data_IF_865845868144
#
_entry.id   IF_865845868144
#
_cell.length_a   1.000
_cell.length_b   1.000
_cell.length_c   1.000
_cell.angle_alpha   90.00
_cell.angle_beta   90.00
_cell.angle_gamma   90.00
#
_symmetry.space_group_name_H-M   'P 1'
#
loop_
_entity.id
_entity.type
_entity.pdbx_description
1 polymer ?
#
# COMPACT_ATOMS: atom_id res chain seq x y z
N UNK A 1 -16.45 2.96 1.85
CA UNK A 1 -15.43 4.34 2.36
C UNK A 1 -14.52 4.60 1.35
N UNK A 2 -15.63 5.28 -0.07
CA UNK A 2 -15.09 6.00 -1.35
C UNK A 2 -13.99 7.29 -0.95
N UNK A 3 -14.13 7.78 0.17
CA UNK A 3 -13.53 9.32 0.36
C UNK A 3 -12.69 9.17 0.39
N UNK A 4 -11.37 10.14 -0.55
CA UNK A 4 -10.44 10.05 -0.60
C UNK A 4 -9.41 8.47 -1.71
N UNK A 5 -10.70 8.06 -2.26
CA UNK A 5 -10.12 7.00 -2.84
C UNK A 5 -9.71 7.56 -4.29
N UNK A 6 -8.53 7.01 -5.27
CA UNK A 6 -8.16 7.55 -6.35
C UNK A 6 -8.56 6.23 -7.10
N UNK A 7 -9.93 6.34 -8.01
CA UNK A 7 -10.23 5.22 -9.15
C UNK A 7 -10.19 5.77 -10.51
N UNK A 8 -9.68 4.71 -11.21
CA UNK A 8 -10.11 4.83 -12.58
C UNK A 8 -11.50 4.33 -13.37
N UNK A 9 -12.25 4.74 -13.81
CA UNK A 9 -13.18 4.55 -14.75
C UNK A 9 -13.03 4.10 -15.79
N UNK A 10 -12.57 3.04 -16.18
CA UNK A 10 -12.68 2.65 -17.72
C UNK A 10 -13.96 2.33 -18.29
N UNK A 11 -14.11 3.15 -19.40
CA UNK A 11 -15.11 2.99 -20.39
C UNK A 11 -15.00 2.38 -21.95
N UNK A 12 -15.71 1.30 -21.73
CA UNK A 12 -15.70 0.85 -23.55
C UNK A 12 -16.66 1.01 -23.96
N UNK A 13 -16.78 0.72 -25.39
CA UNK A 13 -18.13 1.41 -26.32
C UNK A 13 -19.10 0.09 -26.36
N UNK A 14 -20.29 0.37 -25.77
CA UNK A 14 -21.39 -0.44 -25.75
C UNK A 14 -22.62 0.34 -25.37
N UNK A 15 -23.78 0.13 -25.35
CA UNK A 15 -25.04 1.02 -25.17
C UNK A 15 -25.39 1.36 -23.92
N UNK A 16 -24.72 0.51 -23.11
CA UNK A 16 -24.54 0.38 -21.51
C UNK A 16 -23.68 1.35 -20.78
N UNK A 17 -22.99 2.06 -21.66
CA UNK A 17 -21.88 3.59 -21.52
C UNK A 17 -22.35 4.50 -20.68
N UNK A 18 -24.59 4.85 -21.44
CA UNK A 18 -24.84 5.68 -20.54
C UNK A 18 -25.16 5.42 -18.89
N UNK A 19 -25.16 3.99 -18.52
CA UNK A 19 -24.73 3.68 -16.89
C UNK A 19 -23.74 4.56 -16.41
N UNK A 20 -22.34 4.65 -16.95
CA UNK A 20 -20.98 5.16 -16.51
C UNK A 20 -21.30 6.28 -16.09
N UNK A 21 -22.10 7.26 -16.52
CA UNK A 21 -22.29 8.83 -15.91
C UNK A 21 -22.86 8.54 -14.59
N UNK A 22 -23.72 8.03 -14.01
CA UNK A 22 -24.57 7.72 -12.86
C UNK A 22 -23.63 6.84 -12.18
N UNK A 23 -22.65 6.05 -12.74
CA UNK A 23 -21.82 5.43 -11.67
C UNK A 23 -20.49 6.68 -11.46
N UNK A 24 -19.97 6.84 -12.19
CA UNK A 24 -19.31 8.25 -12.13
C UNK A 24 -19.65 9.29 -11.08
N UNK A 25 -20.96 9.96 -11.17
CA UNK A 25 -21.68 10.68 -10.54
C UNK A 25 -21.81 9.79 -8.78
N UNK A 26 -21.78 8.92 -8.79
CA UNK A 26 -22.12 7.92 -7.76
C UNK A 26 -20.41 8.00 -6.76
N UNK A 27 -19.40 7.59 -7.30
CA UNK A 27 -18.45 7.60 -7.00
C UNK A 27 -17.80 8.89 -6.54
N UNK A 28 -17.71 10.20 -7.02
CA UNK A 28 -17.75 11.28 -7.35
C UNK A 28 -18.33 11.64 -5.70
N UNK A 29 -19.78 11.60 -5.79
CA UNK A 29 -20.16 12.23 -4.53
C UNK A 29 -20.20 11.69 -3.28
N UNK A 30 -19.82 10.14 -3.19
CA UNK A 30 -18.75 9.32 -2.21
C UNK A 30 -17.17 9.73 -1.92
N UNK A 31 -17.29 11.03 -2.17
CA UNK A 31 -15.64 11.28 -2.31
C UNK A 31 -14.66 10.85 -3.00
N UNK A 32 -14.50 10.32 -3.64
CA UNK A 32 -13.45 9.34 -4.59
C UNK A 32 -13.20 10.16 -5.74
N UNK A 33 -11.81 10.25 -6.19
CA UNK A 33 -11.00 11.23 -7.06
C UNK A 33 -11.25 10.41 -8.06
N UNK A 34 -11.57 10.46 -9.58
CA UNK A 34 -12.20 9.70 -10.13
C UNK A 34 -11.35 10.07 -11.69
N UNK A 35 -10.98 9.26 -12.17
CA UNK A 35 -10.12 9.51 -13.59
C UNK A 35 -10.91 8.62 -14.57
N UNK A 36 -11.31 9.49 -15.37
CA UNK A 36 -11.94 8.39 -16.90
C UNK A 36 -10.71 7.96 -17.76
N UNK A 37 -11.00 6.95 -18.02
CA UNK A 37 -9.93 6.69 -19.57
C UNK A 37 -11.48 5.99 -20.23
N UNK A 38 -11.38 6.24 -21.48
CA UNK A 38 -12.60 5.63 -22.43
C UNK A 38 -11.66 5.31 -23.65
N UNK A 39 -12.01 3.99 -24.22
CA UNK A 39 -11.86 3.63 -25.67
C UNK A 39 -12.12 4.60 -26.95
N UNK A 40 -11.60 4.15 -27.96
CA UNK A 40 -12.04 5.08 -29.21
C UNK A 40 -13.82 4.99 -29.56
N UNK A 41 -14.01 3.93 -29.53
CA UNK A 41 -15.33 3.35 -29.82
C UNK A 41 -16.53 3.81 -28.36
N UNK A 42 -15.74 3.83 -27.51
CA UNK A 42 -16.67 4.74 -26.13
C UNK A 42 -17.02 5.70 -26.73
N UNK A 43 -16.64 6.77 -27.14
CA UNK A 43 -16.92 7.84 -27.31
C UNK A 43 -17.63 8.28 -28.02
N UNK A 44 -18.60 7.36 -28.93
CA UNK A 44 -19.35 7.31 -29.79
C UNK A 44 -20.41 7.12 -28.99
N UNK A 45 -20.63 6.55 -27.81
CA UNK A 45 -21.59 6.26 -27.05
C UNK A 45 -21.96 7.38 -25.97
N UNK A 46 -20.89 7.90 -25.58
CA UNK A 46 -20.94 8.75 -24.52
C UNK A 46 -20.14 10.04 -24.62
N UNK A 47 -20.11 11.49 -24.43
CA UNK A 47 -18.74 12.40 -25.36
C UNK A 47 -18.23 12.67 -24.03
N UNK A 48 -16.33 12.79 -23.93
CA UNK A 48 -15.52 13.30 -22.76
C UNK A 48 -15.91 14.68 -22.46
N UNK A 49 -16.26 15.58 -22.76
CA UNK A 49 -16.80 16.38 -22.58
C UNK A 49 -18.31 16.44 -21.47
N UNK A 50 -19.25 15.47 -21.57
CA UNK A 50 -20.03 14.98 -20.52
C UNK A 50 -19.20 14.55 -18.96
N UNK A 51 -18.25 13.05 -19.71
CA UNK A 51 -17.60 12.95 -18.31
C UNK A 51 -16.32 13.56 -17.68
N UNK A 52 -15.90 14.61 -18.36
CA UNK A 52 -15.03 15.65 -17.71
C UNK A 52 -15.66 17.11 -16.92
N UNK A 53 -17.07 17.29 -17.26
CA UNK A 53 -17.49 18.24 -16.95
C UNK A 53 -18.11 17.19 -15.44
N UNK A 54 -18.43 16.19 -15.21
CA UNK A 54 -18.78 15.69 -14.32
C UNK A 54 -17.36 15.30 -13.52
N UNK A 55 -16.39 14.91 -13.56
CA UNK A 55 -15.16 14.01 -12.99
C UNK A 55 -14.45 15.45 -12.31
N UNK A 56 -15.16 16.39 -13.23
CA UNK A 56 -13.90 17.53 -12.48
C UNK A 56 -12.07 17.58 -13.02
N UNK A 57 -12.21 16.32 -14.09
CA UNK A 57 -10.65 16.27 -14.90
C UNK A 57 -11.30 15.80 -16.24
N UNK A 58 -9.98 16.17 -16.98
CA UNK A 58 -9.90 15.39 -18.35
C UNK A 58 -9.79 13.94 -18.74
N UNK A 59 -10.60 13.71 -19.47
CA UNK A 59 -10.73 12.33 -19.92
C UNK A 59 -9.72 12.44 -20.84
N UNK A 60 -9.40 10.56 -20.56
CA UNK A 60 -7.94 10.06 -20.89
C UNK A 60 -8.33 9.19 -22.02
N UNK A 61 -8.15 8.94 -23.61
CA UNK A 61 -8.33 8.59 -24.57
C UNK A 61 -7.63 8.28 -25.62
N UNK A 62 -6.51 8.68 -25.29
CA UNK A 62 -5.75 8.64 -26.68
C UNK A 62 -3.84 8.68 -26.04
N UNK A 63 -2.78 8.06 -26.29
CA UNK A 63 -1.56 8.24 -25.71
C UNK A 63 -0.98 9.55 -25.67
N UNK A 64 -1.29 10.19 -26.58
CA UNK A 64 -1.26 11.70 -27.16
C UNK A 64 -2.02 12.79 -26.94
N UNK A 65 -1.85 13.91 -26.74
CA UNK A 65 -2.57 15.10 -27.05
C UNK A 65 -2.62 15.47 -28.67
N UNK A 66 -3.81 15.68 -29.41
CA UNK A 66 -3.13 15.69 -31.00
C UNK A 66 -2.80 16.66 -30.96
N UNK A 67 -2.62 18.09 -30.75
CA UNK A 67 -2.61 19.53 -30.75
C UNK A 67 -1.35 19.65 -30.26
N UNK A 68 -0.79 19.27 -28.80
CA UNK A 68 0.32 19.55 -28.21
C UNK A 68 1.19 18.85 -27.81
N UNK A 69 1.44 17.23 -28.19
CA UNK A 69 1.88 16.16 -28.10
C UNK A 69 1.97 15.74 -26.46
N UNK A 70 1.27 16.49 -25.67
CA UNK A 70 1.47 16.27 -24.52
C UNK A 70 0.77 14.69 -24.17
N UNK A 71 2.09 13.89 -23.32
CA UNK A 71 2.01 12.32 -23.12
C UNK A 71 1.06 12.21 -21.90
N UNK A 72 0.20 10.96 -21.87
CA UNK A 72 -0.55 10.58 -21.35
C UNK A 72 -0.21 9.42 -20.88
N UNK A 73 0.81 8.99 -19.83
CA UNK A 73 1.58 8.50 -18.93
C UNK A 73 0.22 7.39 -18.39
N UNK A 74 -0.10 6.33 -18.86
CA UNK A 74 -0.79 4.93 -18.59
C UNK A 74 0.22 4.34 -17.12
N UNK A 75 1.81 4.51 -17.08
CA UNK A 75 2.08 4.13 -16.00
C UNK A 75 1.85 5.14 -14.91
N UNK A 76 1.79 6.21 -15.02
CA UNK A 76 1.70 7.12 -13.94
C UNK A 76 -0.12 7.03 -13.26
N UNK A 77 -1.09 6.78 -14.01
CA UNK A 77 -2.54 6.46 -14.20
C UNK A 77 -2.10 4.95 -12.87
N UNK A 78 -1.31 4.02 -13.35
CA UNK A 78 -1.40 2.46 -12.82
C UNK A 78 -1.22 2.62 -11.56
N UNK A 79 -0.05 3.74 -11.10
CA UNK A 79 0.56 3.88 -9.58
C UNK A 79 -0.37 4.97 -8.88
N UNK A 80 -0.71 5.71 -9.52
CA UNK A 80 -1.99 6.98 -8.63
C UNK A 80 -3.30 6.28 -7.90
N UNK A 81 -3.99 4.93 -9.12
CA UNK A 81 -4.91 4.22 -8.95
C UNK A 81 -4.68 3.47 -7.30
N UNK A 82 -6.24 3.53 -6.42
CA UNK A 82 -6.31 2.42 -5.40
C UNK A 82 -7.25 1.57 -6.07
N UNK A 83 -7.86 1.83 -6.82
CA UNK A 83 -8.68 0.62 -7.88
C UNK A 83 -8.89 0.96 -9.34
N UNK A 84 -9.04 0.05 -10.07
CA UNK A 84 -9.40 0.25 -11.44
C UNK A 84 -11.05 -0.40 -11.99
N UNK A 85 -11.99 0.40 -11.99
CA UNK A 85 -13.73 -0.25 -12.79
C UNK A 85 -13.37 0.03 -13.76
N UNK A 86 -14.19 -0.76 -14.77
CA UNK A 86 -13.78 -1.07 -16.30
C UNK A 86 -16.13 -1.17 -16.68
N UNK A 87 -16.39 -0.18 -16.61
CA UNK A 87 -17.78 -0.65 -16.67
C UNK A 87 -18.49 0.64 -17.96
N UNK A 88 -18.53 0.44 -18.96
CA UNK A 88 -19.06 -1.07 -19.32
C UNK A 88 -18.09 -1.67 -19.48
N UNK A 89 -17.69 -3.22 -19.67
CA UNK A 89 -16.46 -3.82 -20.42
C UNK A 89 -17.25 -4.69 -21.05
N UNK A 90 -17.40 -4.51 -22.56
CA UNK A 90 -17.48 -5.08 -23.58
C UNK A 90 -16.83 -6.57 -23.93
N UNK A 91 -17.59 -7.71 -24.45
CA UNK A 91 -16.69 -8.66 -24.69
C UNK A 91 -15.10 -8.29 -25.72
N UNK A 92 -15.54 -7.27 -26.49
CA UNK A 92 -13.87 -6.96 -27.34
C UNK A 92 -12.55 -6.44 -26.02
N UNK A 93 -13.52 -5.76 -25.27
CA UNK A 93 -12.35 -5.07 -24.05
C UNK A 93 -11.97 -6.02 -23.25
N UNK A 94 -13.19 -7.24 -22.80
CA UNK A 94 -12.51 -7.94 -22.22
C UNK A 94 -11.94 -9.59 -22.72
N UNK A 95 -11.73 -9.95 -23.94
CA UNK A 95 -10.90 -10.13 -24.89
C UNK A 95 -9.24 -9.57 -24.40
N UNK A 96 -9.72 -8.51 -24.79
CA UNK A 96 -7.98 -7.88 -24.93
C UNK A 96 -7.26 -7.91 -24.04
N UNK A 97 -8.28 -7.57 -22.87
CA UNK A 97 -7.24 -7.82 -20.96
C UNK A 97 -6.98 -9.20 -20.66
N UNK A 98 -7.82 -10.39 -21.16
CA UNK A 98 -7.38 -11.65 -20.95
C UNK A 98 -6.27 -12.12 -21.56
N UNK A 99 -5.84 -11.45 -23.24
CA UNK A 99 -5.09 -12.03 -24.03
C UNK A 99 -4.05 -10.53 -23.97
N UNK A 100 -4.04 -9.47 -23.30
CA UNK A 100 -2.66 -8.94 -23.13
C UNK A 100 -2.45 -7.58 -24.38
N UNK A 101 -3.82 -7.49 -25.29
CA UNK A 101 -4.04 -6.94 -26.64
C UNK A 101 -3.73 -5.17 -26.25
N UNK A 102 -2.52 -4.56 -26.36
CA UNK A 102 -2.63 -3.50 -25.16
C UNK A 102 -2.43 -2.46 -26.88
N UNK A 103 -3.95 -2.03 -27.24
CA UNK A 103 -3.88 -1.10 -28.39
C UNK A 103 -4.95 -0.06 -28.22
N UNK A 104 -5.17 0.26 -27.11
CA UNK A 104 -6.00 1.37 -26.42
C UNK A 104 -5.13 1.67 -25.28
N UNK A 105 -5.70 2.90 -24.96
CA UNK A 105 -5.27 3.44 -23.80
C UNK A 105 -5.98 2.84 -22.50
N UNK A 106 -6.97 2.17 -22.38
CA UNK A 106 -7.72 1.77 -21.26
C UNK A 106 -6.92 0.52 -21.16
N UNK A 107 -6.68 -0.52 -22.09
CA UNK A 107 -6.14 -1.79 -22.01
C UNK A 107 -4.55 -1.40 -21.41
N UNK A 108 -3.84 -0.72 -21.85
CA UNK A 108 -2.46 -0.65 -21.59
C UNK A 108 -2.03 -0.30 -19.97
N UNK A 109 -3.29 0.82 -19.48
CA UNK A 109 -3.64 1.56 -18.41
C UNK A 109 -3.97 0.42 -17.63
N UNK A 110 -4.93 -1.03 -18.00
CA UNK A 110 -5.06 -1.89 -17.18
C UNK A 110 -3.97 -2.40 -16.99
N UNK A 111 -2.88 -2.71 -17.98
CA UNK A 111 -2.14 -3.69 -17.70
C UNK A 111 -1.08 -3.02 -16.81
N UNK A 112 -0.86 -1.75 -16.62
CA UNK A 112 0.15 -1.21 -15.73
C UNK A 112 -0.74 -0.82 -14.38
N UNK A 113 -1.89 -1.79 -14.42
CA UNK A 113 -2.17 -1.35 -13.00
C UNK A 113 -2.04 -2.21 -11.90
N UNK A 114 -1.35 -1.43 -10.83
CA UNK A 114 -0.75 -1.90 -9.28
C UNK A 114 -1.88 -2.29 -8.32
N UNK A 115 -3.21 -1.59 -8.49
CA UNK A 115 -4.34 -1.72 -7.96
C UNK A 115 -5.05 -2.63 -8.17
N UNK A 116 -6.29 -3.06 -7.12
CA UNK A 116 -7.48 -3.94 -7.85
C UNK A 116 -7.88 -3.41 -8.76
N UNK A 117 -8.55 -4.44 -9.73
CA UNK A 117 -9.61 -4.42 -11.38
C UNK A 117 -10.10 -4.79 -10.81
N UNK A 118 -11.63 -3.92 -11.59
CA UNK A 118 -12.86 -5.11 -11.13
C UNK A 118 -13.51 -4.43 -12.98
N UNK A 119 -14.32 -5.27 -13.38
CA UNK A 119 -15.38 -5.70 -14.60
C UNK A 119 -16.41 -5.66 -14.43
N UNK A 120 -17.49 -4.97 -14.66
CA UNK A 120 -18.64 -4.84 -15.15
C UNK A 120 -18.94 -4.72 -16.85
N UNK A 121 -19.16 -6.80 -17.29
CA UNK A 121 -19.13 -6.86 -18.20
C UNK A 121 -20.86 -6.50 -18.53
N UNK A 122 -20.59 -6.12 -19.79
CA UNK A 122 -22.59 -5.58 -20.64
C UNK A 122 -22.03 -6.15 -22.65
N UNK A 123 -23.05 -7.22 -22.64
CA UNK A 123 -22.79 -7.48 -24.13
C UNK A 123 -24.38 -8.55 -24.12
N UNK A 124 -24.95 -9.00 -25.72
CA UNK A 124 -26.20 -9.36 -25.77
C UNK A 124 -25.93 -10.87 -25.33
N UNK A 125 -27.12 -11.28 -25.23
CA UNK A 125 -27.33 -12.76 -24.46
C UNK A 125 -26.27 -13.71 -24.67
N UNK A 126 -26.00 -13.81 -26.48
CA UNK A 126 -25.70 -14.89 -26.78
C UNK A 126 -24.03 -14.94 -26.73
N UNK A 127 -23.88 -13.49 -27.18
CA UNK A 127 -22.05 -13.26 -26.48
C UNK A 127 -21.52 -13.27 -25.50
N UNK A 128 -22.44 -13.80 -24.39
CA UNK A 128 -22.03 -13.34 -22.94
C UNK A 128 -22.25 -15.25 -22.78
N UNK A 129 -22.62 -15.45 -23.58
CA UNK A 129 -23.14 -17.59 -23.24
C UNK A 129 -21.75 -17.81 -24.03
N UNK A 130 -20.73 -17.63 -25.11
CA UNK A 130 -20.42 -17.55 -25.95
C UNK A 130 -18.83 -18.20 -25.14
N UNK A 131 -18.60 -19.79 -25.59
CA UNK A 131 -17.58 -20.17 -24.76
C UNK A 131 -16.38 -19.08 -24.39
N UNK A 132 -15.85 -18.76 -25.59
CA UNK A 132 -14.88 -17.57 -26.04
C UNK A 132 -15.42 -16.36 -24.63
N UNK A 133 -16.06 -16.17 -24.37
CA UNK A 133 -16.64 -14.95 -23.23
C UNK A 133 -16.43 -15.64 -22.19
N UNK A 134 -16.74 -16.84 -22.05
CA UNK A 134 -16.70 -17.54 -20.34
C UNK A 134 -15.26 -18.03 -20.08
N UNK A 135 -14.38 -18.58 -21.35
CA UNK A 135 -12.94 -18.34 -21.49
C UNK A 135 -11.97 -17.09 -20.71
N UNK A 136 -12.21 -16.16 -21.58
CA UNK A 136 -11.79 -14.86 -21.16
C UNK A 136 -12.54 -13.94 -19.65
N UNK A 137 -13.55 -14.41 -19.36
CA UNK A 137 -14.12 -14.18 -18.04
C UNK A 137 -13.25 -15.16 -16.93
N UNK A 138 -13.08 -16.29 -17.37
CA UNK A 138 -11.88 -17.33 -16.29
C UNK A 138 -10.87 -16.82 -16.76
N UNK A 139 -10.08 -17.07 -17.00
CA UNK A 139 -9.12 -16.15 -17.39
C UNK A 139 -8.54 -14.91 -16.64
N UNK A 140 -9.64 -13.98 -16.51
CA UNK A 140 -9.64 -12.64 -15.90
C UNK A 140 -9.62 -12.91 -14.45
N UNK A 141 -10.59 -13.43 -13.87
CA UNK A 141 -10.65 -14.43 -12.91
C UNK A 141 -9.27 -14.87 -12.19
N UNK A 142 -8.65 -15.76 -13.19
CA UNK A 142 -7.41 -16.55 -12.56
C UNK A 142 -6.31 -15.11 -12.33
N UNK A 143 -6.40 -14.59 -12.85
CA UNK A 143 -5.45 -13.05 -13.14
C UNK A 143 -5.88 -12.25 -11.97
N UNK A 144 -7.07 -12.67 -11.35
CA UNK A 144 -6.99 -11.62 -9.82
C UNK A 144 -8.27 -10.67 -10.10
N UNK A 145 -8.60 -10.58 -11.50
CA UNK A 145 -9.73 -9.05 -11.65
C UNK A 145 -10.98 -10.27 -11.27
N UNK A 146 -12.23 -8.74 -10.49
CA UNK A 146 -12.60 -8.72 -9.97
C UNK A 146 -14.50 -9.17 -10.80
N UNK A 147 -15.06 -9.71 -11.11
CA UNK A 147 -15.95 -9.96 -11.79
C UNK A 147 -17.21 -9.59 -11.31
N UNK A 148 -17.76 -8.42 -11.57
CA UNK A 148 -19.60 -7.81 -11.31
C UNK A 148 -19.99 -8.77 -12.06
N UNK A 149 -21.27 -9.51 -11.96
CA UNK A 149 -21.76 -10.19 -12.35
C UNK A 149 -22.89 -9.57 -13.38
N UNK A 150 -23.05 -9.94 -14.60
CA UNK A 150 -24.24 -8.76 -15.29
C UNK A 150 -25.54 -9.11 -14.52
N UNK A 151 -26.44 -7.77 -14.28
CA UNK A 151 -28.02 -8.40 -13.99
C UNK A 151 -28.64 -9.34 -15.30
N UNK A 152 -29.68 -9.88 -14.75
CA UNK A 152 -30.29 -10.92 -15.50
C UNK A 152 -31.62 -9.70 -16.26
N UNK A 153 -32.01 -9.21 -17.02
CA UNK A 153 -33.12 -8.13 -17.57
C UNK A 153 -33.04 -8.42 -19.03
N UNK A 154 -33.90 -7.22 -19.59
CA UNK A 154 -34.37 -6.80 -20.75
C UNK A 154 -33.07 -6.21 -21.33
N UNK A 155 -32.44 -6.52 -22.52
CA UNK A 155 -31.24 -5.90 -23.28
C UNK A 155 -32.13 -5.18 -24.46
N UNK A 156 -30.53 -4.53 -24.55
CA UNK A 156 -31.38 -3.42 -26.07
C UNK A 156 -31.58 -3.97 -27.20
N UNK A 157 -31.49 -5.53 -27.46
CA UNK A 157 -31.91 -6.77 -28.68
C UNK A 157 -33.62 -7.01 -28.27
N UNK A 158 -34.07 -6.46 -27.31
CA UNK A 158 -35.36 -6.77 -26.68
C UNK A 158 -35.82 -8.16 -26.21
N UNK A 159 -34.32 -9.25 -26.09
CA UNK A 159 -33.96 -10.54 -25.76
C UNK A 159 -34.07 -10.11 -23.72
N UNK A 160 -34.73 -11.06 -23.01
CA UNK A 160 -34.39 -11.11 -21.82
C UNK A 160 -33.33 -12.14 -21.03
N UNK A 161 -32.21 -11.98 -20.35
CA UNK A 161 -31.37 -12.84 -20.18
C UNK A 161 -30.48 -12.35 -19.31
N UNK A 162 -29.40 -12.94 -18.91
CA UNK A 162 -27.83 -12.53 -18.69
C UNK A 162 -26.74 -11.89 -19.61
N UNK A 163 -26.54 -10.66 -19.54
CA UNK A 163 -25.62 -9.64 -20.55
C UNK A 163 -25.65 -8.09 -20.00
N UNK A 164 -26.91 -7.83 -19.29
CA UNK A 164 -27.08 -6.11 -18.76
C UNK A 164 -26.05 -5.87 -17.74
N UNK A 165 -25.50 -4.84 -17.66
CA UNK A 165 -24.09 -4.33 -17.25
C UNK A 165 -25.00 -3.82 -15.52
N UNK A 166 -24.52 -4.22 -14.70
CA UNK A 166 -25.17 -4.39 -13.19
C UNK A 166 -25.32 -2.63 -13.54
N UNK A 167 -26.29 -2.41 -11.86
CA UNK A 167 -27.05 -1.03 -11.38
C UNK A 167 -25.49 -0.43 -10.95
N UNK A 168 -25.63 0.91 -11.33
CA UNK A 168 -24.49 1.65 -11.18
C UNK A 168 -24.36 2.01 -9.65
N UNK A 169 -25.53 2.06 -8.87
CA UNK A 169 -26.16 1.60 -7.60
C UNK A 169 -24.91 0.64 -7.09
N UNK A 170 -25.25 -0.29 -7.46
CA UNK A 170 -24.51 -1.87 -6.90
C UNK A 170 -23.04 -1.88 -7.13
N UNK A 171 -22.48 -1.46 -8.30
CA UNK A 171 -21.20 -1.40 -8.71
C UNK A 171 -20.88 -0.70 -8.05
N UNK A 172 -21.55 0.46 -7.39
CA UNK A 172 -20.66 1.56 -6.28
C UNK A 172 -20.63 0.93 -4.88
N UNK A 173 -21.63 -0.27 -4.60
CA UNK A 173 -21.63 -0.48 -3.33
C UNK A 173 -20.63 -1.82 -3.11
N UNK A 174 -19.87 -2.33 -4.42
CA UNK A 174 -19.13 -3.61 -4.43
C UNK A 174 -17.66 -2.77 -4.35
N UNK A 175 -17.69 -1.70 -4.69
CA UNK A 175 -16.30 -0.65 -4.79
C UNK A 175 -16.38 -0.38 -3.21
N UNK A 176 -16.95 0.04 -2.52
CA UNK A 176 -17.46 0.56 -0.69
C UNK A 176 -17.19 -0.46 -0.34
N UNK A 177 -17.47 -1.72 0.02
CA UNK A 177 -17.81 -2.46 0.11
C UNK A 177 -15.86 -3.62 0.57
N UNK A 178 -15.77 -3.36 -0.91
CA UNK A 178 -14.04 -3.71 -0.80
C UNK A 178 -13.29 -3.36 -0.23
N UNK A 179 -12.92 -1.70 -0.12
CA UNK A 179 -12.79 -0.53 0.52
C UNK A 179 -12.78 -0.76 1.99
N UNK A 180 -14.50 -0.98 2.54
CA UNK A 180 -14.49 -1.10 3.77
C UNK A 180 -14.14 -2.37 4.41
N UNK A 181 -13.93 -3.63 3.89
CA UNK A 181 -13.23 -5.22 4.49
C UNK A 181 -12.10 -5.16 4.97
N UNK A 182 -11.30 -4.02 4.38
CA UNK A 182 -9.74 -3.59 4.75
C UNK A 182 -9.81 -2.75 5.88
N UNK A 183 -10.69 -2.39 6.73
CA UNK A 183 -10.92 -1.44 7.37
C UNK A 183 -10.64 -2.08 8.66
N UNK A 184 -10.19 -3.28 8.91
CA UNK A 184 -9.74 -3.89 10.07
C UNK A 184 -9.04 -3.72 11.23
N UNK A 185 -8.44 -2.42 11.15
CA UNK A 185 -7.83 -1.53 12.01
C UNK A 185 -8.78 -0.53 12.56
N UNK A 186 -9.69 -0.16 11.91
CA UNK A 186 -10.75 1.23 12.63
C UNK A 186 -11.07 1.27 13.86
N UNK A 187 -10.15 2.37 14.50
CA UNK A 187 -10.50 2.80 15.60
C UNK A 187 -9.23 2.14 16.54
N UNK A 188 -8.28 1.51 16.26
CA UNK A 188 -6.93 1.01 16.54
C UNK A 188 -5.93 2.01 16.46
N UNK A 189 -5.36 2.58 17.44
CA UNK A 189 -4.04 3.23 17.67
C UNK A 189 -2.55 2.21 17.04
N UNK A 190 -1.66 2.78 16.52
CA UNK A 190 -0.78 2.03 16.13
C UNK A 190 0.10 3.00 16.05
N UNK A 191 1.72 2.59 16.83
CA UNK A 191 2.92 3.19 17.40
C UNK A 191 3.83 2.28 16.12
N UNK A 192 4.62 3.18 15.47
CA UNK A 192 5.48 2.49 14.51
C UNK A 192 6.90 2.94 14.47
N UNK A 193 7.86 2.67 14.85
CA UNK A 193 9.76 3.44 14.85
C UNK A 193 9.77 3.09 13.32
N UNK A 194 10.27 3.90 13.05
CA UNK A 194 11.25 3.64 11.70
C UNK A 194 12.49 4.67 11.11
N UNK A 195 12.80 4.31 10.36
CA UNK A 195 14.63 4.94 9.97
C UNK A 195 15.89 4.80 10.80
N UNK A 196 16.86 5.29 10.47
CA UNK A 196 18.00 4.63 11.73
C UNK A 196 17.77 5.92 12.91
N UNK A 197 18.66 5.93 13.98
CA UNK A 197 18.70 7.01 14.91
C UNK A 197 20.52 7.57 14.55
N UNK A 198 20.78 8.61 14.67
CA UNK A 198 21.99 9.38 14.59
C UNK A 198 22.44 9.68 15.79
N UNK A 199 23.43 9.03 16.91
CA UNK A 199 23.79 9.85 17.70
C UNK A 199 25.07 10.59 17.02
N UNK A 200 25.10 11.78 17.31
CA UNK A 200 25.90 13.03 17.38
C UNK A 200 27.44 12.89 17.69
N UNK A 201 28.42 12.57 17.39
CA UNK A 201 29.61 12.80 17.45
C UNK A 201 29.92 14.24 17.69
N UNK A 202 29.85 15.32 16.71
CA UNK A 202 29.59 16.59 16.62
C UNK A 202 29.06 17.25 15.69
N UNK A 203 28.81 18.10 15.17
CA UNK A 203 27.55 18.78 14.68
C UNK A 203 27.42 18.20 13.44
N UNK A 204 28.42 17.48 12.66
CA UNK A 204 29.00 17.41 11.33
C UNK A 204 28.94 15.46 11.49
N UNK A 205 29.75 14.78 12.67
CA UNK A 205 29.26 13.33 12.36
C UNK A 205 28.29 12.52 13.52
N UNK A 206 28.15 11.78 13.16
CA UNK A 206 27.68 10.78 13.70
C UNK A 206 28.04 9.04 13.60
N UNK A 207 27.30 8.50 14.93
CA UNK A 207 27.14 7.07 14.95
C UNK A 207 25.70 6.81 14.38
N UNK A 208 25.73 5.68 13.42
CA UNK A 208 24.10 5.69 13.10
C UNK A 208 24.44 4.39 12.23
N UNK A 209 23.00 3.97 11.72
CA UNK A 209 22.60 2.39 10.75
C UNK A 209 22.39 3.11 9.46
N UNK A 210 22.86 1.98 8.29
CA UNK A 210 22.71 2.05 6.92
C UNK A 210 20.94 2.07 6.89
N UNK A 211 20.03 2.14 7.57
CA UNK A 211 18.27 2.38 7.33
C UNK A 211 17.80 2.99 6.70
N UNK A 212 16.94 2.83 5.63
CA UNK A 212 16.47 4.29 5.66
C UNK A 212 14.87 4.51 5.47
N UNK A 213 14.70 3.86 6.56
CA UNK A 213 13.03 3.81 6.97
C UNK A 213 12.08 2.95 6.47
N UNK A 214 12.44 2.97 4.86
CA UNK A 214 11.30 1.88 3.84
C UNK A 214 10.24 1.26 4.06
N UNK A 215 10.98 -0.20 5.33
CA UNK A 215 9.94 -1.16 5.97
C UNK A 215 9.41 -0.20 6.96
N UNK A 216 9.40 0.45 7.88
CA UNK A 216 8.61 1.12 9.00
C UNK A 216 7.62 1.90 7.96
N UNK A 217 8.13 2.72 6.78
CA UNK A 217 6.86 3.49 6.06
C UNK A 217 5.90 2.39 5.53
N UNK A 218 6.50 1.45 5.06
CA UNK A 218 5.63 1.06 4.43
C UNK A 218 4.83 0.21 5.35
N UNK A 219 4.96 -0.41 6.37
CA UNK A 219 3.71 -0.92 7.75
C UNK A 219 2.90 0.70 7.90
N UNK A 220 3.25 1.40 7.97
CA UNK A 220 2.66 2.79 8.80
C UNK A 220 1.59 3.19 7.37
N UNK A 221 1.80 2.62 6.05
CA UNK A 221 0.63 3.32 4.98
C UNK A 221 0.16 2.05 5.32
N UNK A 222 0.18 0.83 5.14
CA UNK A 222 -0.61 -0.40 5.59
C UNK A 222 -1.51 -0.47 6.47
N UNK A 223 -0.91 0.26 7.56
CA UNK A 223 -1.94 0.15 9.11
C UNK A 223 -3.03 1.24 8.83
N UNK A 224 -2.84 2.38 8.25
CA UNK A 224 -3.26 3.56 7.78
C UNK A 224 -4.83 3.21 7.05
N UNK A 225 -4.32 2.54 6.05
CA UNK A 225 -5.05 2.05 4.96
C UNK A 225 -5.78 1.51 5.31
N UNK A 226 -5.79 0.47 6.38
CA UNK A 226 -6.58 -0.69 6.79
C UNK A 226 -7.75 0.30 8.46
N UNK A 227 -7.44 1.25 8.30
CA UNK A 227 -8.01 2.63 8.98
C UNK A 227 -7.41 2.93 10.79
N UNK A 228 -6.18 1.92 10.43
CA UNK A 228 -5.54 2.62 11.76
C UNK A 228 -5.25 4.11 12.06
N UNK A 229 -5.16 4.67 13.75
CA UNK A 229 -4.88 6.06 14.09
C UNK A 229 -3.12 5.66 14.45
N UNK A 230 -2.31 6.23 13.03
CA UNK A 230 -0.84 5.91 12.94
C UNK A 230 -0.03 6.65 13.82
N UNK A 231 0.83 6.71 14.69
CA UNK A 231 2.17 7.60 15.37
C UNK A 231 3.29 6.84 14.65
N UNK A 232 3.67 7.65 13.61
CA UNK A 232 5.02 6.81 12.93
C UNK A 232 6.18 7.89 13.88
N UNK A 233 7.04 7.56 14.91
CA UNK A 233 8.28 7.70 15.04
C UNK A 233 9.15 8.00 14.03
N UNK A 234 9.79 8.63 13.40
CA UNK A 234 10.98 8.19 12.59
C UNK A 234 12.22 8.71 12.53
N UNK A 235 12.99 8.10 12.49
CA UNK A 235 14.37 8.64 12.83
C UNK A 235 14.80 10.13 11.60
N UNK A 236 16.03 10.25 11.05
CA UNK A 236 16.39 10.77 10.19
C UNK A 236 16.23 9.92 8.66
N UNK A 237 15.10 10.41 7.55
CA UNK A 237 14.84 9.86 6.11
C UNK A 237 14.25 10.95 5.48
N UNK A 238 14.54 10.39 4.25
CA UNK A 238 14.24 11.55 2.96
C UNK A 238 12.72 11.00 2.37
N UNK A 239 12.26 9.98 3.12
CA UNK A 239 10.80 9.57 2.93
C UNK A 239 9.68 10.37 3.70
N UNK A 240 8.26 10.73 2.81
CA UNK A 240 6.81 11.40 3.96
C UNK A 240 6.22 10.14 3.46
N UNK A 241 5.11 10.37 5.04
CA UNK A 241 4.13 9.50 4.82
C UNK A 241 2.98 10.14 4.11
N UNK A 242 2.26 9.83 3.12
CA UNK A 242 1.68 9.84 2.09
C UNK A 242 -0.55 10.12 2.54
N UNK A 243 -0.72 9.05 3.51
CA UNK A 243 -1.71 8.34 4.28
C UNK A 243 -2.24 9.99 5.07
N UNK A 244 -3.17 10.06 5.35
CA UNK A 244 -3.92 11.39 6.10
C UNK A 244 -3.54 10.88 7.62
N UNK A 245 -3.88 9.19 7.45
CA UNK A 245 -4.08 9.05 9.10
C UNK A 245 -3.15 8.74 9.58
N UNK A 246 -1.74 9.10 9.06
CA UNK A 246 0.02 9.14 9.89
C UNK A 246 0.11 10.44 10.19
N UNK A 247 0.01 10.34 11.50
CA UNK A 247 1.42 11.44 12.48
C UNK A 247 2.79 10.87 12.53
N UNK A 248 3.15 12.03 11.76
CA UNK A 248 4.90 11.78 11.83
C UNK A 248 5.53 12.57 12.84
N UNK A 249 6.24 11.79 13.95
CA UNK A 249 6.92 12.70 15.15
C UNK A 249 8.42 12.10 14.92
N UNK A 250 9.33 13.14 14.24
CA UNK A 250 10.54 13.25 13.57
C UNK A 250 11.50 13.74 14.77
N UNK A 251 12.20 12.23 15.14
CA UNK A 251 13.69 12.08 15.82
C UNK A 251 15.06 11.96 15.50
N UNK A 252 15.80 12.21 15.89
CA UNK A 252 16.92 12.04 15.73
C UNK A 252 17.78 11.05 16.48
N UNK A 253 18.13 11.06 17.56
CA UNK A 253 18.64 10.29 18.81
C UNK A 253 18.09 8.93 19.03
N UNK A 254 18.45 7.81 20.06
CA UNK A 254 17.78 6.53 20.16
C UNK A 254 17.28 7.43 21.59
N UNK A 255 17.87 8.41 22.05
CA UNK A 255 16.65 9.41 23.44
C UNK A 255 15.36 9.30 23.43
N UNK A 256 15.70 10.72 21.82
CA UNK A 256 14.55 10.70 21.72
C UNK A 256 13.43 9.98 20.89
N UNK A 257 13.99 8.94 20.48
CA UNK A 257 13.23 7.95 19.90
C UNK A 257 12.47 7.24 21.02
N UNK A 258 13.07 6.79 22.17
CA UNK A 258 12.50 5.98 23.09
C UNK A 258 11.32 7.22 24.19
N UNK A 259 12.06 8.34 24.11
CA UNK A 259 11.33 9.63 24.38
C UNK A 259 9.41 9.46 24.57
N UNK A 260 9.34 9.82 22.75
CA UNK A 260 8.35 10.04 21.65
C UNK A 260 7.69 8.41 21.74
N UNK A 261 8.48 7.35 21.29
CA UNK A 261 7.70 6.05 21.85
C UNK A 261 6.71 5.81 22.70
N UNK A 262 7.53 5.94 24.04
CA UNK A 262 6.69 6.10 25.37
C UNK A 262 5.35 6.88 25.64
N UNK A 263 5.87 8.16 25.27
CA UNK A 263 4.77 8.87 25.39
C UNK A 263 3.53 8.31 24.08
N UNK A 264 3.96 7.97 23.45
CA UNK A 264 2.35 6.94 21.96
C UNK A 264 1.85 6.05 23.13
N UNK A 265 2.68 4.93 23.46
CA UNK A 265 2.50 3.55 23.78
C UNK A 265 1.66 3.57 24.60
N UNK A 266 1.22 4.46 25.17
CA UNK A 266 0.27 4.26 26.56
C UNK A 266 -0.98 3.94 26.20
N UNK A 267 -1.26 4.84 24.79
CA UNK A 267 -2.76 4.65 24.08
C UNK A 267 -2.56 3.68 23.20
N UNK A 268 -1.48 3.26 22.62
CA UNK A 268 -0.94 2.31 21.48
C UNK A 268 -1.93 0.67 21.93
N UNK A 269 -2.73 0.24 20.20
CA UNK A 269 -3.25 -1.09 20.72
C UNK A 269 -2.19 -1.69 20.28
N UNK A 270 -1.45 -1.40 19.38
CA UNK A 270 -0.54 -1.75 18.73
C UNK A 270 1.14 -1.39 18.47
N UNK A 271 2.06 -1.51 18.91
CA UNK A 271 3.36 -0.85 18.68
C UNK A 271 4.17 -2.35 18.06
N UNK A 272 4.39 -1.41 17.04
CA UNK A 272 5.97 -2.05 15.80
C UNK A 272 7.43 -1.66 16.02
N UNK A 273 8.04 -2.06 16.82
CA UNK A 273 9.83 -1.59 16.67
C UNK A 273 10.52 -1.60 14.88
N UNK A 274 10.41 -0.71 14.22
CA UNK A 274 10.83 -1.12 13.08
C UNK A 274 11.66 -0.58 12.65
N UNK A 275 12.77 0.60 13.65
CA UNK A 275 13.83 1.77 13.74
C UNK A 275 14.53 0.80 13.53
N UNK A 276 15.37 1.01 13.21
CA UNK A 276 17.42 0.26 13.26
C UNK A 276 18.49 1.60 14.04
N UNK A 277 17.90 1.26 15.22
CA UNK A 277 18.70 1.78 16.26
C UNK A 277 20.45 1.51 16.55
N UNK A 278 20.66 2.76 16.55
CA UNK A 278 22.21 2.59 17.45
C UNK A 278 22.11 1.72 18.13
N UNK A 279 22.79 1.09 18.70
CA UNK A 279 23.24 0.49 19.85
C UNK A 279 24.25 1.11 21.15
N UNK A 280 24.82 1.96 20.30
CA UNK A 280 25.56 2.77 21.20
C UNK A 280 26.03 4.45 20.89
N UNK A 281 26.28 5.25 21.85
CA UNK A 281 26.24 6.49 21.84
C UNK A 281 27.28 7.02 22.01
N UNK A 282 27.93 8.54 21.46
CA UNK A 282 29.36 9.07 22.41
C UNK A 282 28.75 9.68 23.62
N UNK A 283 29.55 9.06 24.56
CA UNK A 283 29.97 9.05 25.95
C UNK A 283 29.64 11.07 26.29
N UNK A 284 30.73 11.72 25.33
CA UNK A 284 31.10 13.36 25.36
C UNK A 284 30.46 13.29 24.02
N UNK A 285 29.46 14.00 23.50
CA UNK A 285 29.56 14.53 21.83
C UNK A 285 29.75 16.29 22.46
N UNK A 286 30.62 16.22 21.27
CA UNK A 286 30.82 17.93 21.22
C UNK A 286 30.01 18.82 20.66
N UNK A 287 29.88 20.48 21.17
CA UNK A 287 29.03 20.96 20.31
C UNK A 287 29.85 21.92 19.75
N UNK A 288 30.80 21.82 19.21
CA UNK A 288 31.59 21.92 17.47
C UNK A 288 32.24 20.93 17.11
N UNK A 289 32.61 21.63 15.33
CA UNK A 289 33.18 20.40 15.06
C UNK A 289 34.40 20.15 15.08
N UNK A 290 35.00 19.22 15.56
CA UNK A 290 36.32 18.66 16.29
C UNK A 290 37.01 18.95 14.88
N UNK A 291 38.29 19.45 15.24
CA UNK A 291 39.39 19.70 14.01
C UNK A 291 40.32 18.39 14.22
N UNK A 292 41.27 17.86 13.10
CA UNK A 292 42.07 16.80 13.50
C UNK A 292 43.44 17.45 13.57
N UNK A 293 43.64 18.76 13.42
CA UNK A 293 45.29 19.68 13.61
C UNK A 293 45.43 20.04 14.96
N UNK A 294 44.14 20.57 16.12
CA UNK A 294 44.15 21.11 17.47
C UNK A 294 43.27 20.29 18.12
N UNK A 295 42.58 19.43 18.37
CA UNK A 295 41.75 18.93 18.54
C UNK A 295 42.30 17.34 19.25
N UNK A 296 43.17 16.67 18.93
CA UNK A 296 44.00 15.94 19.23
C UNK A 296 43.23 14.30 19.40
N UNK A 297 42.01 14.19 18.92
CA UNK A 297 40.98 13.19 19.40
C UNK A 297 40.98 11.83 18.39
N UNK A 298 41.82 10.66 19.25
CA UNK A 298 42.23 9.61 18.48
C UNK A 298 41.00 8.61 18.59
N UNK A 299 40.21 8.61 20.35
CA UNK A 299 39.38 7.61 20.52
C UNK A 299 38.29 8.66 20.99
N UNK A 300 37.52 7.49 20.47
CA UNK A 300 35.99 8.59 21.24
C UNK A 300 35.34 7.09 22.22
N UNK A 301 34.48 7.49 23.48
CA UNK A 301 34.18 6.74 23.89
C UNK A 301 32.88 6.56 23.76
N UNK A 302 31.98 4.88 23.94
CA UNK A 302 30.42 4.97 23.95
C UNK A 302 30.01 4.84 24.79
N UNK A 303 28.76 4.82 25.17
CA UNK A 303 27.98 4.63 25.86
C UNK A 303 26.74 3.88 25.64
N UNK A 304 26.51 3.18 26.18
CA UNK A 304 25.15 1.71 25.32
C UNK A 304 23.90 2.65 25.06
N UNK A 305 23.13 2.62 24.44
CA UNK A 305 21.83 3.24 23.70
C UNK A 305 20.89 2.25 24.74
N UNK A 306 19.66 3.11 25.41
CA UNK A 306 18.76 2.38 26.08
C UNK A 306 18.26 1.72 24.95
N UNK A 307 17.46 0.32 25.23
CA UNK A 307 16.54 -0.86 24.20
C UNK A 307 15.51 -0.40 24.43
N UNK A 308 14.60 0.61 23.51
CA UNK A 308 13.35 0.46 23.46
C UNK A 308 12.40 -0.54 22.84
N UNK A 309 12.89 -1.12 22.38
CA UNK A 309 11.84 -2.20 22.66
C UNK A 309 11.82 -3.56 23.93
N UNK A 310 12.93 -3.63 24.70
CA UNK A 310 12.80 -3.66 26.12
C UNK A 310 11.86 -3.21 26.65
N UNK A 311 12.49 -1.85 26.55
CA UNK A 311 11.84 -1.11 27.52
C UNK A 311 10.15 -0.92 27.42
N UNK A 312 9.77 -0.82 26.29
CA UNK A 312 8.00 -0.56 26.01
C UNK A 312 7.59 -2.61 26.39
N UNK A 313 8.46 -3.32 26.18
CA UNK A 313 8.16 -4.61 26.65
C UNK A 313 7.83 -5.08 27.86
N UNK A 314 8.26 -4.03 28.62
CA UNK A 314 8.55 -4.06 30.32
C UNK A 314 7.12 -3.57 30.86
N UNK A 315 6.64 -2.37 30.13
CA UNK A 315 5.22 -1.90 30.67
C UNK A 315 4.27 -2.03 29.93
N UNK A 316 4.33 -3.04 28.44
CA UNK A 316 3.20 -3.70 27.69
C UNK A 316 1.94 -3.86 28.97
N UNK A 317 0.66 -3.82 28.37
CA UNK A 317 -0.33 -4.34 29.06
C UNK A 317 -0.69 -5.11 28.14
N UNK A 318 -1.87 -6.20 28.91
CA UNK A 318 -2.17 -7.70 28.52
C UNK A 318 -3.28 -7.07 27.13
N UNK A 319 -3.86 -6.10 27.24
CA UNK A 319 -4.00 -5.45 25.14
C UNK A 319 -3.43 -4.78 24.65
N UNK A 320 -2.09 -4.67 24.77
CA UNK A 320 -1.61 -4.35 23.81
C UNK A 320 -0.84 -5.26 23.04
N UNK A 321 -0.23 -5.14 21.81
CA UNK A 321 0.75 -6.20 21.00
C UNK A 321 1.88 -5.17 20.71
N UNK A 322 3.05 -5.94 21.06
CA UNK A 322 4.22 -5.11 20.59
C UNK A 322 5.12 -6.29 19.56
N UNK A 323 5.32 -5.75 18.57
CA UNK A 323 6.09 -6.31 17.57
C UNK A 323 7.37 -5.92 17.10
N UNK A 324 8.70 -6.78 16.73
CA UNK A 324 10.01 -6.52 16.73
C UNK A 324 10.27 -6.60 15.32
N UNK A 325 11.47 -6.20 15.14
CA UNK A 325 12.12 -6.73 14.31
C UNK A 325 13.75 -6.98 14.34
N UNK A 326 14.09 -7.86 13.77
CA UNK A 326 15.61 -8.76 13.96
C UNK A 326 16.17 -9.17 12.47
N UNK A 327 17.45 -8.47 12.33
CA UNK A 327 18.38 -8.24 11.14
C UNK A 327 19.76 -9.29 11.81
N UNK A 328 19.59 -10.71 11.43
CA UNK A 328 20.51 -11.45 11.31
C UNK A 328 21.68 -12.10 10.11
N UNK A 329 22.66 -12.01 10.70
CA UNK A 329 23.51 -13.29 9.85
C UNK A 329 23.68 -14.50 10.07
N UNK A 330 23.60 -15.12 11.21
CA UNK A 330 23.62 -16.80 11.40
C UNK A 330 22.43 -16.91 12.24
N UNK A 331 21.93 -18.29 12.05
CA UNK A 331 20.97 -19.08 13.25
C UNK A 331 19.59 -17.83 13.47
N UNK A 332 19.21 -16.93 12.55
CA UNK A 332 17.98 -15.87 12.40
C UNK A 332 17.29 -16.13 13.35
N UNK A 333 16.45 -17.71 13.04
CA UNK A 333 15.10 -18.06 14.18
C UNK A 333 15.38 -18.16 15.30
N UNK A 334 16.62 -18.89 15.88
CA UNK A 334 16.86 -19.11 17.49
C UNK A 334 17.17 -17.32 17.53
N UNK A 335 17.98 -17.06 17.29
CA UNK A 335 18.27 -15.45 17.93
C UNK A 335 16.71 -14.39 18.18
N UNK A 336 16.00 -14.64 17.24
CA UNK A 336 14.88 -14.38 17.08
C UNK A 336 13.71 -14.41 18.19
N UNK A 337 13.69 -15.47 18.52
CA UNK A 337 12.88 -16.37 19.33
C UNK A 337 13.48 -15.96 20.64
N UNK A 338 14.85 -15.56 20.82
CA UNK A 338 15.42 -16.00 22.11
C UNK A 338 15.16 -13.80 22.37
N UNK A 339 15.22 -13.12 21.36
CA UNK A 339 15.01 -11.58 21.49
C UNK A 339 13.40 -11.73 21.55
N UNK A 340 12.67 -12.20 20.98
CA UNK A 340 11.50 -12.16 21.50
C UNK A 340 10.61 -12.61 22.94
N UNK A 341 11.54 -13.50 23.86
CA UNK A 341 11.25 -14.19 24.79
C UNK A 341 12.00 -12.43 25.52
N UNK A 342 12.84 -12.17 25.45
CA UNK A 342 13.55 -11.29 26.34
C UNK A 342 13.21 -9.59 26.78
N UNK A 343 12.48 -9.65 25.55
CA UNK A 343 11.64 -8.31 25.12
C UNK A 343 10.65 -8.35 25.02
N UNK A 344 9.86 -9.42 25.96
CA UNK A 344 8.36 -9.54 25.96
C UNK A 344 7.70 -9.27 24.88
N UNK A 345 7.99 -9.58 23.55
CA UNK A 345 7.11 -9.56 22.33
C UNK A 345 6.10 -10.66 22.26
N UNK A 346 5.15 -9.93 21.26
CA UNK A 346 4.11 -11.25 20.75
C UNK A 346 3.97 -11.81 19.44
N UNK A 347 5.35 -10.91 18.99
CA UNK A 347 5.96 -11.15 17.22
C UNK A 347 7.16 -10.59 16.97
N UNK A 348 7.63 -11.07 16.37
CA UNK A 348 8.90 -10.67 15.81
C UNK A 348 9.53 -11.27 14.76
N UNK A 349 9.84 -9.83 13.80
CA UNK A 349 9.78 -9.87 11.75
C UNK A 349 11.39 -10.50 11.66
N UNK A 350 11.67 -11.57 11.41
CA UNK A 350 13.62 -11.87 10.75
C UNK A 350 13.67 -11.61 9.82
N UNK A 351 14.57 -10.67 9.19
CA UNK A 351 15.42 -10.88 7.97
C UNK A 351 16.74 -10.83 7.93
N UNK A 352 17.44 -11.79 7.17
CA UNK A 352 18.76 -11.85 7.14
C UNK A 352 19.61 -11.25 5.86
N UNK A 353 21.09 -10.58 6.39
CA UNK A 353 21.75 -10.10 5.30
C UNK A 353 22.17 -11.12 4.62
N UNK A 354 22.47 -12.14 4.10
CA UNK A 354 22.87 -13.22 3.27
C UNK A 354 21.76 -13.45 2.41
N UNK A 355 20.50 -12.80 2.43
CA UNK A 355 19.38 -12.96 1.48
C UNK A 355 19.25 -12.29 0.83
N UNK A 356 19.98 -12.28 -0.60
CA UNK A 356 20.25 -11.38 -1.78
C UNK A 356 18.75 -10.77 -1.99
N UNK A 357 18.70 -9.00 -2.05
CA UNK A 357 18.13 -8.22 -2.10
C UNK A 357 16.81 -8.28 -0.90
N UNK A 358 17.26 -8.83 0.23
CA UNK A 358 16.79 -8.21 1.99
C UNK A 358 17.84 -7.19 1.96
N UNK A 359 17.32 -6.95 3.51
CA UNK A 359 18.47 -5.59 4.07
C UNK A 359 18.14 -4.03 4.16
N UNK A 360 19.37 -3.16 3.96
CA UNK A 360 18.62 -1.77 4.33
C UNK A 360 18.95 -1.51 2.41
N UNK A 361 18.13 -0.10 2.64
CA UNK A 361 18.50 0.39 1.22
C UNK A 361 17.63 -0.22 -0.10
N UNK A 362 17.47 -1.12 0.04
CA UNK A 362 16.30 -2.14 -0.81
C UNK A 362 15.03 -1.80 -0.96
N UNK A 363 14.44 -2.00 -2.59
CA UNK A 363 12.96 -2.06 -2.08
C UNK A 363 12.23 -3.42 -2.07
N UNK A 364 12.67 -4.42 -1.92
CA UNK A 364 12.62 -5.95 -1.42
C UNK A 364 12.67 -6.09 -0.06
N UNK A 365 12.29 -7.34 0.42
CA UNK A 365 12.41 -7.94 1.86
C UNK A 365 12.13 -9.40 1.76
N UNK A 366 12.95 -10.20 2.28
CA UNK A 366 12.43 -11.27 2.89
C UNK A 366 12.47 -11.69 4.49
N UNK A 367 11.38 -12.31 4.57
CA UNK A 367 10.96 -12.10 6.27
C UNK A 367 10.88 -13.66 6.42
N UNK A 368 10.94 -13.68 7.72
CA UNK A 368 10.09 -14.80 8.83
C UNK A 368 9.75 -14.13 9.56
N UNK A 369 8.57 -14.47 10.58
CA UNK A 369 7.90 -14.09 10.65
C UNK A 369 7.71 -15.35 12.26
N UNK A 370 7.70 -14.66 13.58
CA UNK A 370 7.74 -15.92 15.00
C UNK A 370 6.74 -14.86 15.37
N UNK A 371 6.24 -15.86 15.77
CA UNK A 371 4.89 -15.46 17.31
C UNK A 371 5.23 -16.07 18.63
N UNK A 372 4.90 -15.69 19.87
CA UNK A 372 4.98 -16.04 21.08
C UNK A 372 4.26 -17.27 21.03
N UNK A 373 3.33 -17.79 20.42
CA UNK A 373 2.70 -19.11 20.27
C UNK A 373 3.65 -20.15 19.47
N UNK A 374 4.46 -19.55 19.62
CA UNK A 374 5.73 -20.98 18.71
C UNK A 374 5.03 -20.98 16.90
N UNK A 375 4.42 -20.05 16.60
CA UNK A 375 4.38 -19.46 14.84
C UNK A 375 6.08 -19.59 14.35
N UNK A 376 5.39 -19.79 13.26
CA UNK A 376 7.11 -19.67 12.06
C UNK A 376 6.35 -19.90 11.06
N UNK A 377 6.68 -18.62 9.64
CA UNK A 377 5.94 -18.38 8.65
C UNK A 377 6.94 -17.64 7.75
N UNK A 378 7.56 -18.71 7.10
CA UNK A 378 8.94 -17.87 5.97
C UNK A 378 8.27 -17.61 4.79
N UNK A 379 8.16 -16.50 4.04
CA UNK A 379 8.17 -15.49 2.99
C UNK A 379 9.27 -15.38 2.05
N UNK A 380 8.38 -15.49 0.77
CA UNK A 380 9.55 -15.15 -0.10
C UNK A 380 10.53 -13.66 -0.23
N UNK A 381 10.98 -13.62 -0.99
CA UNK A 381 11.10 -12.38 -1.27
C UNK A 381 10.34 -11.53 -2.23
N UNK A 382 9.95 -10.37 -1.73
CA UNK A 382 8.89 -9.25 -2.08
C UNK A 382 8.97 -7.94 -1.73
N UNK A 383 8.08 -7.23 -2.34
CA UNK A 383 8.14 -5.86 -2.41
C UNK A 383 7.59 -5.53 -1.12
N UNK A 384 8.79 -4.82 -0.10
CA UNK A 384 8.34 -4.27 0.92
C UNK A 384 6.91 -3.88 1.14
N UNK A 385 6.26 -3.40 0.21
CA UNK A 385 4.76 -2.67 0.25
C UNK A 385 3.95 -4.42 0.77
N UNK A 386 4.17 -5.37 0.05
CA UNK A 386 3.52 -6.42 -0.38
C UNK A 386 3.89 -7.02 1.73
N UNK A 387 5.12 -7.19 1.44
CA UNK A 387 5.43 -7.33 3.36
C UNK A 387 5.23 -6.64 4.64
N UNK A 388 4.74 -5.53 3.74
CA UNK A 388 3.86 -5.23 5.08
C UNK A 388 2.56 -5.52 5.57
N UNK A 389 1.76 -5.85 4.12
CA UNK A 389 0.28 -6.55 4.14
C UNK A 389 0.76 -7.78 4.57
N UNK A 390 1.75 -8.77 4.45
CA UNK A 390 1.69 -9.94 5.63
C UNK A 390 1.96 -9.52 6.67
N UNK A 391 3.41 -9.07 6.85
CA UNK A 391 3.02 -8.30 8.70
C UNK A 391 1.90 -7.68 9.32
N UNK A 392 1.19 -7.57 8.38
CA UNK A 392 -0.01 -6.84 9.59
C UNK A 392 -1.04 -7.79 9.36
N UNK A 393 -1.41 -9.10 8.55
CA UNK A 393 -1.98 -9.64 8.15
C UNK A 393 -1.74 -10.89 9.51
N UNK A 394 -0.63 -10.76 9.94
CA UNK A 394 -0.31 -11.42 11.11
C UNK A 394 -0.68 -10.81 12.67
N UNK A 395 -0.10 -9.78 12.19
CA UNK A 395 -0.73 -8.86 14.07
C UNK A 395 -1.96 -8.99 13.82
N UNK A 396 -2.98 -9.26 13.31
CA UNK A 396 -4.47 -8.95 13.40
C UNK A 396 -4.83 -10.57 13.81
N UNK A 397 -4.28 -11.65 13.89
CA UNK A 397 -4.50 -12.61 13.61
C UNK A 397 -3.46 -13.03 15.66
N UNK A 398 -2.97 -12.23 16.16
CA UNK A 398 -2.01 -12.50 17.45
C UNK A 398 -3.12 -11.52 18.42
#
# INVERSE_FOLDING_TARGET
MLKGKNIILGISGGIAAYKSVTLLRLLVKAGAEVQVVITPNGKEFITPVTLSSLSGRPVVSEFFSANTGEWHSHVSLGVWADAMIVAPATASTLAKMASGVADNMLVTTYLSARCPVFVAPAMDLDMMAHPTTERNLATLRSDGVHVIEPEVGELASHLVGRGRMEEPEKIAAVLDAFFSEKQTLAGKKVLISAGPTYERIDPVRFIGNFSTGKMGYAIAEEAASRGAEVTLVSGPTALKASHAGIRVVDVESAAEMLAACRAAFDTADIAIMAAAVADYAPAHPFDHKIKRETDGIDTIELVKNPDIAATLGAMKRSNQRLVGFALETDDAVAHGRDKMARKNLDMIVVNSLADAGAGFGTDTNKITILTNGGGEYVFPLKPKREVAVDIMDHIERI
#
